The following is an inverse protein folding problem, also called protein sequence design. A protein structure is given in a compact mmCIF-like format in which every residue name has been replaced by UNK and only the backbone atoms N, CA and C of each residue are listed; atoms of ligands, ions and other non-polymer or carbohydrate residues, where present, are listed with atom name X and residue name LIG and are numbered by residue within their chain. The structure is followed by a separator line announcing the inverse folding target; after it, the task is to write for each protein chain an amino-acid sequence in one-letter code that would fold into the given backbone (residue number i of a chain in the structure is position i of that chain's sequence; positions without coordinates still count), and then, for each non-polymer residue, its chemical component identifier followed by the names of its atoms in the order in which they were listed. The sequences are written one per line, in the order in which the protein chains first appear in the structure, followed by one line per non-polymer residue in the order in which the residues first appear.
data_IF_552560893204
#
_entry.id   IF_552560893204
#
_cell.length_a   1.000
_cell.length_b   1.000
_cell.length_c   1.000
_cell.angle_alpha   90.00
_cell.angle_beta   90.00
_cell.angle_gamma   90.00
#
_symmetry.space_group_name_H-M   'P 1'
#
loop_
_entity.id
_entity.type
_entity.pdbx_description
1 polymer ?
#
# COMPACT_ATOMS: atom_id res chain seq x y z
N UNK A 1 -16.62 21.71 8.03
CA UNK A 1 -15.54 20.89 8.10
C UNK A 1 -15.32 20.03 7.06
N UNK A 2 -14.47 19.72 6.06
CA UNK A 2 -15.01 18.47 4.93
C UNK A 2 -14.36 17.44 6.00
N UNK A 3 -14.99 16.13 5.56
CA UNK A 3 -14.31 14.85 6.27
C UNK A 3 -12.38 15.20 5.78
N UNK A 4 -12.35 14.49 6.71
CA UNK A 4 -10.72 14.00 7.00
C UNK A 4 -10.69 12.53 6.51
N UNK A 5 -10.17 11.86 5.62
CA UNK A 5 -9.92 10.64 5.75
C UNK A 5 -8.39 10.05 5.20
N UNK A 6 -8.12 9.30 6.53
CA UNK A 6 -6.82 9.09 6.51
C UNK A 6 -6.92 7.40 5.26
N UNK A 7 -5.47 7.17 4.29
CA UNK A 7 -5.42 5.93 4.00
C UNK A 7 -3.85 5.63 3.63
N UNK A 8 -4.10 4.45 4.10
CA UNK A 8 -2.57 3.76 3.70
C UNK A 8 -2.16 2.90 2.39
N UNK A 9 -1.26 3.51 1.94
CA UNK A 9 -0.80 2.99 0.76
C UNK A 9 0.48 1.96 1.32
N UNK A 10 0.37 0.54 0.56
CA UNK A 10 1.74 -0.06 -0.12
C UNK A 10 2.11 0.45 -1.65
N UNK A 11 3.24 1.32 -1.31
CA UNK A 11 3.81 1.74 -2.69
C UNK A 11 4.69 1.03 -3.22
N UNK A 12 4.29 0.24 -4.08
CA UNK A 12 5.42 -0.78 -4.44
C UNK A 12 5.92 -0.66 -6.24
N UNK A 13 5.67 0.54 -6.75
CA UNK A 13 5.99 0.82 -7.87
C UNK A 13 6.59 2.57 -7.98
N UNK A 14 7.50 2.53 -6.59
CA UNK A 14 8.40 3.77 -6.25
C UNK A 14 9.38 4.08 -7.26
N UNK A 15 9.76 3.20 -7.98
CA UNK A 15 10.86 3.24 -8.83
C UNK A 15 10.04 3.51 -10.41
N UNK A 16 9.10 4.29 -10.63
CA UNK A 16 8.50 4.67 -11.36
C UNK A 16 7.55 6.39 -11.31
N UNK A 17 8.36 7.21 -12.25
CA UNK A 17 7.59 8.53 -12.08
C UNK A 17 6.04 8.39 -12.71
N UNK A 18 5.27 7.99 -13.28
CA UNK A 18 4.26 7.29 -13.42
C UNK A 18 3.22 7.02 -12.55
N UNK A 19 3.86 6.14 -12.17
CA UNK A 19 3.02 4.77 -11.09
C UNK A 19 3.58 4.98 -10.06
N UNK A 20 4.71 5.59 -9.61
CA UNK A 20 4.73 5.94 -7.79
C UNK A 20 4.07 7.13 -7.63
N UNK A 21 4.85 8.21 -8.25
CA UNK A 21 3.75 9.68 -7.72
C UNK A 21 2.62 10.11 -8.39
N UNK A 22 2.30 9.58 -9.59
CA UNK A 22 1.23 10.05 -10.53
C UNK A 22 0.18 8.96 -10.63
N UNK A 23 0.60 7.41 -10.13
CA UNK A 23 -0.57 6.51 -10.17
C UNK A 23 -1.03 6.98 -8.45
N UNK A 24 0.13 6.78 -7.51
CA UNK A 24 -0.89 7.25 -5.98
C UNK A 24 -1.60 8.09 -5.97
N UNK A 25 -1.60 9.80 -6.63
CA UNK A 25 -2.59 10.71 -6.92
C UNK A 25 -3.81 10.27 -7.82
N UNK A 26 -3.54 9.51 -8.48
CA UNK A 26 -5.42 8.60 -9.12
C UNK A 26 -5.78 8.01 -8.45
N UNK A 27 -4.93 7.32 -7.90
CA UNK A 27 -5.77 6.36 -6.52
C UNK A 27 -6.28 7.15 -5.45
N UNK A 28 -5.93 8.11 -5.20
CA UNK A 28 -6.22 9.15 -3.98
C UNK A 28 -7.45 10.49 -4.49
N UNK A 29 -7.35 10.66 -5.93
CA UNK A 29 -8.25 11.47 -5.71
C UNK A 29 -10.00 11.82 -5.98
N UNK A 30 -10.21 10.68 -6.46
CA UNK A 30 -11.69 10.47 -5.75
C UNK A 30 -12.52 10.40 -4.26
N UNK A 31 -11.20 10.20 -3.00
CA UNK A 31 -11.41 10.21 -2.09
C UNK A 31 -11.23 12.29 -1.40
N UNK A 32 -9.98 12.82 -2.53
CA UNK A 32 -9.95 14.20 -2.30
C UNK A 32 -11.05 15.14 -2.54
N UNK A 33 -11.80 14.48 -3.72
CA UNK A 33 -12.85 15.16 -4.13
C UNK A 33 -14.10 15.48 -2.87
N UNK A 34 -13.95 14.54 -1.86
CA UNK A 34 -14.85 14.58 -0.74
C UNK A 34 -14.50 15.45 0.27
N UNK A 35 -13.25 15.23 0.40
CA UNK A 35 -12.06 16.43 1.31
C UNK A 35 -10.65 16.25 1.99
N UNK A 36 -10.02 16.70 2.85
CA UNK A 36 -8.83 16.21 2.65
C UNK A 36 -8.36 14.82 2.94
N UNK A 37 -7.32 14.23 2.01
CA UNK A 37 -6.75 13.25 2.46
C UNK A 37 -5.34 13.77 3.56
N UNK A 38 -5.16 12.74 4.16
CA UNK A 38 -3.77 11.99 4.51
C UNK A 38 -3.20 10.68 4.40
N UNK A 39 -1.90 10.57 3.54
CA UNK A 39 -1.91 9.28 2.99
C UNK A 39 -0.60 8.86 3.55
N UNK A 40 -0.62 7.68 4.40
CA UNK A 40 0.44 7.01 4.62
C UNK A 40 1.54 6.07 3.85
N UNK A 41 2.17 6.58 2.85
CA UNK A 41 3.02 5.88 2.48
C UNK A 41 4.55 4.96 2.45
N UNK A 42 3.95 3.40 2.27
CA UNK A 42 4.45 2.24 2.89
C UNK A 42 5.56 1.46 1.92
N UNK A 43 7.10 1.89 2.29
CA UNK A 43 7.81 0.97 0.64
C UNK A 43 8.59 -0.12 1.62
N UNK A 44 7.98 -0.94 1.99
CA UNK A 44 8.98 -2.30 2.68
C UNK A 44 9.74 -3.36 2.22
N UNK A 45 9.81 -2.98 0.52
CA UNK A 45 10.52 -3.17 -0.35
C UNK A 45 11.78 -2.46 -0.29
N UNK A 46 11.61 -1.67 0.11
CA UNK A 46 12.96 -0.34 -0.03
C UNK A 46 13.43 -0.57 1.25
N UNK A 47 12.49 -0.95 2.44
CA UNK A 47 12.95 -0.42 3.68
C UNK A 47 13.91 -1.94 4.43
N UNK A 48 14.90 -1.04 5.45
CA UNK A 48 15.62 -1.87 6.07
C UNK A 48 14.69 -2.56 7.16
N UNK A 49 15.26 -3.54 7.70
CA UNK A 49 14.77 -4.30 9.15
C UNK A 49 15.08 -3.89 10.25
N UNK A 50 15.86 -2.47 10.37
CA UNK A 50 15.90 -1.65 11.67
C UNK A 50 14.87 -0.87 11.67
N UNK A 51 14.62 -0.12 10.81
CA UNK A 51 13.22 0.36 10.46
C UNK A 51 11.96 0.18 10.82
N UNK A 52 11.90 -1.70 10.06
CA UNK A 52 10.82 -1.82 10.82
C UNK A 52 10.56 -2.67 12.31
N UNK A 53 11.61 -2.90 13.17
CA UNK A 53 11.78 -2.94 14.13
C UNK A 53 11.32 -1.42 15.15
N UNK A 54 11.78 -0.46 14.30
CA UNK A 54 11.38 0.64 14.97
C UNK A 54 9.65 1.06 15.10
N UNK A 55 9.38 0.70 13.62
CA UNK A 55 7.94 1.08 13.40
C UNK A 55 6.98 0.40 14.58
N UNK A 56 7.35 -1.03 14.77
CA UNK A 56 7.02 -1.94 15.82
C UNK A 56 6.75 -1.33 17.41
N UNK A 57 7.56 -1.14 17.41
CA UNK A 57 8.02 -0.33 19.14
C UNK A 57 7.32 1.16 19.40
N UNK A 58 7.58 1.83 17.95
CA UNK A 58 7.15 3.91 18.58
C UNK A 58 5.97 3.65 17.38
N UNK A 59 5.34 3.04 16.62
CA UNK A 59 4.26 2.93 16.34
C UNK A 59 4.50 3.86 14.54
N UNK A 60 4.15 5.25 15.01
CA UNK A 60 4.76 6.13 13.53
C UNK A 60 6.02 6.56 13.27
N UNK A 61 6.73 5.97 12.95
CA UNK A 61 7.62 6.36 12.26
C UNK A 61 8.56 6.64 10.95
N UNK A 62 8.88 8.46 10.78
CA UNK A 62 8.86 8.75 9.11
C UNK A 62 10.43 8.11 8.60
N UNK A 63 10.16 7.64 7.44
CA UNK A 63 10.99 7.10 7.17
C UNK A 63 12.63 8.03 6.67
N UNK A 64 13.95 7.92 7.08
CA UNK A 64 14.75 8.99 6.19
C UNK A 64 15.38 7.70 4.98
N UNK A 65 16.17 8.95 4.08
CA UNK A 65 17.16 8.09 3.57
C UNK A 65 17.93 7.18 3.76
N UNK A 66 18.19 6.65 4.75
CA UNK A 66 19.08 6.03 5.63
C UNK A 66 18.44 4.57 5.57
N UNK A 67 17.17 4.82 6.20
CA UNK A 67 16.13 3.49 6.76
C UNK A 67 15.71 2.70 4.94
N UNK A 68 16.04 3.42 4.02
CA UNK A 68 15.77 2.65 2.75
C UNK A 68 16.83 2.07 1.77
N UNK A 69 17.94 1.33 2.38
CA UNK A 69 19.24 0.74 1.87
C UNK A 69 19.02 0.61 0.46
N UNK A 70 17.77 0.16 -0.24
CA UNK A 70 18.25 -0.18 -1.48
C UNK A 70 16.90 0.61 -2.42
N UNK A 71 16.72 2.04 -2.08
CA UNK A 71 16.33 2.88 -2.43
C UNK A 71 17.39 2.90 -4.25
N UNK A 72 16.33 3.59 -4.96
CA UNK A 72 16.56 3.85 -6.76
C UNK A 72 16.86 5.25 -6.88
N UNK A 73 18.30 5.10 -6.66
CA UNK A 73 19.01 6.78 -6.99
C UNK A 73 18.40 7.40 -8.32
N UNK A 74 17.42 6.87 -9.18
CA UNK A 74 17.06 7.61 -10.63
C UNK A 74 16.16 8.22 -10.09
N UNK A 75 15.67 8.06 -8.82
CA UNK A 75 14.04 8.92 -8.36
C UNK A 75 14.46 9.43 -6.48
N UNK A 76 14.83 11.09 -6.59
CA UNK A 76 14.86 11.47 -4.97
C UNK A 76 14.04 11.07 -4.16
N UNK A 77 14.60 10.62 -3.45
CA UNK A 77 14.20 10.33 -1.98
C UNK A 77 13.38 11.91 -1.37
N UNK A 78 11.87 11.47 -0.93
CA UNK A 78 11.27 12.35 -0.07
C UNK A 78 10.08 12.02 0.83
N UNK A 79 10.49 12.39 1.87
CA UNK A 79 10.04 11.68 3.70
C UNK A 79 8.70 12.48 3.26
N UNK A 80 8.43 13.77 2.74
CA UNK A 80 6.63 13.98 2.71
C UNK A 80 6.28 15.13 2.04
N UNK A 81 5.65 15.18 1.32
CA UNK A 81 4.72 15.95 0.36
C UNK A 81 3.38 16.45 0.03
N UNK A 82 2.90 17.60 -0.25
CA UNK A 82 1.81 18.11 0.08
C UNK A 82 1.40 18.59 -0.88
N UNK A 83 -0.11 18.44 -1.88
CA UNK A 83 -0.30 19.25 -3.05
C UNK A 83 -2.17 19.33 -2.02
N UNK A 84 -2.69 19.89 -3.69
CA UNK A 84 -3.88 19.97 -3.43
C UNK A 84 -4.81 19.31 -4.60
N UNK A 85 -5.64 18.34 -4.44
CA UNK A 85 -6.57 17.97 -5.58
C UNK A 85 -7.72 18.22 -5.32
N UNK A 86 -9.11 18.36 -6.42
CA UNK A 86 -10.11 19.39 -6.49
C UNK A 86 -9.97 20.13 -5.31
N UNK A 87 -9.42 20.91 -5.05
CA UNK A 87 -9.54 22.11 -4.05
C UNK A 87 -9.53 21.71 -2.91
N UNK A 88 -9.28 20.58 -2.34
CA UNK A 88 -8.56 20.00 -1.24
C UNK A 88 -7.43 19.16 -0.87
N UNK A 89 -6.82 19.78 0.40
CA UNK A 89 -5.49 19.36 0.68
C UNK A 89 -5.37 18.25 0.69
N UNK A 90 -3.95 17.16 0.16
CA UNK A 90 -4.11 15.68 0.21
C UNK A 90 -2.20 16.26 0.62
N UNK A 91 -1.91 14.82 1.86
CA UNK A 91 -0.42 14.96 2.41
C UNK A 91 -0.28 13.51 1.98
N UNK A 92 1.28 13.25 1.96
CA UNK A 92 1.77 12.32 1.45
C UNK A 92 3.10 12.01 2.56
N UNK A 93 3.05 11.24 3.35
CA UNK A 93 4.30 10.88 4.55
C UNK A 93 4.57 9.59 4.34
N UNK A 94 5.51 9.28 4.09
CA UNK A 94 6.72 7.96 4.09
C UNK A 94 6.72 7.16 5.36
N UNK A 95 6.21 6.68 6.10
CA UNK A 95 6.62 5.83 6.84
C UNK A 95 7.03 4.59 6.78
N UNK A 96 7.50 4.34 7.99
CA UNK A 96 8.32 2.68 8.29
C UNK A 96 6.95 1.78 8.78
N UNK A 97 7.25 0.35 8.31
CA UNK A 97 6.41 -0.76 8.37
C UNK A 97 6.90 -1.95 9.33
N UNK A 98 6.20 -2.45 10.32
CA UNK A 98 6.47 -3.91 10.80
C UNK A 98 7.17 -5.11 9.32
N UNK A 99 7.97 -5.50 9.64
CA UNK A 99 8.39 -6.51 8.62
C UNK A 99 8.37 -7.67 9.22
N UNK A 100 8.22 -8.37 10.30
CA UNK A 100 8.51 -9.62 10.87
C UNK A 100 7.46 -10.60 10.99
N UNK A 101 6.31 -10.23 10.23
CA UNK A 101 5.27 -10.77 9.73
C UNK A 101 4.05 -11.73 11.44
N UNK A 102 4.31 -10.63 12.23
CA UNK A 102 3.32 -11.18 13.42
C UNK A 102 2.13 -10.72 13.06
N UNK A 103 0.93 -11.57 13.25
CA UNK A 103 -0.35 -10.48 13.00
C UNK A 103 -0.83 -10.11 14.18
N UNK A 104 -0.47 -10.26 15.45
CA UNK A 104 -1.25 -9.92 16.22
C UNK A 104 -0.51 -8.47 16.84
N UNK A 105 0.95 -8.20 16.49
CA UNK A 105 1.56 -7.42 17.26
C UNK A 105 1.39 -6.76 15.75
N UNK A 106 0.92 -6.50 14.36
CA UNK A 106 1.08 -5.86 13.18
C UNK A 106 -0.93 -5.51 13.29
N UNK A 107 -1.74 -6.30 14.00
CA UNK A 107 -3.01 -5.55 14.12
C UNK A 107 -2.77 -4.35 15.45
N UNK A 108 -2.13 -4.62 16.52
CA UNK A 108 -2.17 -3.84 17.32
C UNK A 108 -1.41 -2.08 16.62
N UNK A 109 -0.53 -2.51 15.83
CA UNK A 109 0.35 -1.18 15.23
C UNK A 109 -0.37 -0.30 14.83
N UNK A 110 -1.20 -1.16 13.24
CA UNK A 110 -2.27 -0.73 12.33
C UNK A 110 -3.62 0.23 12.74
N UNK A 111 -3.76 -0.85 14.22
CA UNK A 111 -5.06 0.60 15.15
C UNK A 111 -5.24 1.43 15.23
N UNK A 112 -3.48 1.72 15.68
CA UNK A 112 -2.91 2.95 16.40
C UNK A 112 -2.98 3.92 15.19
N UNK A 113 -3.71 3.95 13.94
CA UNK A 113 -3.16 4.91 13.20
C UNK A 113 -4.50 5.82 12.44
N UNK A 114 -6.02 4.93 12.93
CA UNK A 114 -7.26 5.18 12.53
C UNK A 114 -7.31 5.12 11.24
N UNK A 115 -7.13 4.03 10.33
CA UNK A 115 -7.32 4.35 8.92
C UNK A 115 -8.64 3.92 8.31
N UNK A 116 -8.64 4.98 7.66
CA UNK A 116 -9.79 4.68 6.49
C UNK A 116 -10.10 3.50 5.53
N UNK A 117 -9.20 3.48 5.10
CA UNK A 117 -8.97 2.73 4.00
C UNK A 117 -7.01 2.02 3.42
N UNK A 118 -7.25 0.95 3.16
CA UNK A 118 -5.73 0.37 2.98
C UNK A 118 -5.72 -0.28 1.45
N UNK A 119 -4.95 0.69 0.69
CA UNK A 119 -4.81 0.04 -0.83
C UNK A 119 -3.19 -0.36 -0.57
N UNK A 120 -3.22 -1.54 -2.10
CA UNK A 120 -1.74 -2.04 -2.59
C UNK A 120 -1.53 -2.04 -3.88
N UNK A 121 -0.66 -1.32 -4.28
CA UNK A 121 -0.15 -0.76 -6.06
C UNK A 121 -0.19 -2.36 -6.72
N UNK A 122 -0.08 -2.12 -7.66
CA UNK A 122 0.90 -3.14 -8.32
C UNK A 122 2.45 -3.05 -7.75
N UNK A 123 2.78 -4.04 -8.87
CA UNK A 123 4.78 -4.41 -8.10
C UNK A 123 5.23 -4.98 -9.59
N UNK A 124 6.86 -4.68 -9.17
CA UNK A 124 7.48 -5.33 -10.29
C UNK A 124 7.90 -6.38 -10.03
N UNK A 125 7.50 -7.24 -8.19
CA UNK A 125 7.69 -8.39 -8.12
C UNK A 125 6.79 -9.41 -8.79
N UNK A 126 7.20 -10.61 -7.95
CA UNK A 126 5.97 -11.90 -8.44
C UNK A 126 5.83 -12.53 -6.87
N UNK A 127 5.02 -12.80 -6.29
CA UNK A 127 4.17 -13.28 -5.10
C UNK A 127 4.51 -14.43 -5.02
N UNK A 128 4.48 -15.23 -6.24
CA UNK A 128 5.05 -16.72 -5.98
C UNK A 128 6.65 -17.00 -6.03
N UNK A 129 7.51 -15.70 -6.08
CA UNK A 129 9.05 -15.28 -4.88
C UNK A 129 8.37 -14.69 -4.38
N UNK A 130 8.66 -15.40 -3.22
CA UNK A 130 8.40 -14.53 -2.07
C UNK A 130 9.79 -14.31 -1.59
N UNK A 131 9.51 -12.96 -1.00
CA UNK A 131 10.46 -11.99 -0.40
C UNK A 131 10.21 -11.56 1.04
N UNK A 132 11.35 -11.56 1.39
CA UNK A 132 10.78 -11.25 3.38
C UNK A 132 10.14 -10.08 3.83
N UNK A 133 9.95 -9.08 2.64
CA UNK A 133 8.99 -8.18 2.92
C UNK A 133 7.65 -8.45 2.89
N UNK A 134 7.08 -8.85 2.20
CA UNK A 134 5.88 -9.85 2.12
C UNK A 134 5.28 -9.94 2.95
N UNK A 135 6.18 -10.85 4.03
CA UNK A 135 5.37 -10.80 4.88
C UNK A 135 4.88 -10.60 5.70
N UNK A 136 5.66 -9.63 6.67
CA UNK A 136 4.92 -7.62 7.24
C UNK A 136 3.74 -6.95 5.99
N UNK A 137 4.20 -6.80 5.00
CA UNK A 137 2.94 -6.93 3.87
C UNK A 137 1.65 -7.55 4.34
N UNK A 138 1.63 -9.24 3.90
CA UNK A 138 0.15 -9.83 4.60
C UNK A 138 0.24 -9.91 5.73
N UNK A 139 0.67 -9.24 6.97
CA UNK A 139 0.26 -9.48 7.93
C UNK A 139 -0.26 -7.98 8.06
N UNK A 140 -0.23 -6.92 7.67
CA UNK A 140 -0.34 -5.46 7.38
C UNK A 140 -1.90 -6.01 6.52
N UNK A 141 -2.14 -6.37 5.36
CA UNK A 141 -2.91 -6.72 4.36
C UNK A 141 -4.21 -6.99 5.35
N UNK A 142 -4.15 -8.62 6.59
CA UNK A 142 -4.51 -9.37 7.17
C UNK A 142 -5.45 -8.48 8.31
N UNK A 143 -4.47 -7.43 9.00
CA UNK A 143 -4.89 -6.74 9.67
C UNK A 143 -6.13 -5.78 9.41
N UNK A 144 -5.69 -5.19 8.18
CA UNK A 144 -7.08 -4.50 7.78
C UNK A 144 -8.48 -4.78 7.30
N UNK A 145 -8.09 -6.17 6.95
CA UNK A 145 -9.20 -6.97 6.27
C UNK A 145 -9.91 -7.42 7.99
N UNK A 146 -9.37 -8.14 9.17
CA UNK A 146 -9.86 -8.38 10.26
C UNK A 146 -10.61 -7.15 10.81
N UNK A 147 -9.68 -6.02 10.82
CA UNK A 147 -10.98 -4.67 11.35
C UNK A 147 -11.92 -4.15 10.97
N UNK A 148 -11.94 -4.74 9.52
CA UNK A 148 -13.38 -4.43 8.73
C UNK A 148 -12.80 -3.09 7.78
N UNK A 149 -11.80 -2.91 7.63
CA UNK A 149 -11.00 -1.42 7.11
C UNK A 149 -11.18 -2.03 5.51
N UNK A 150 -11.87 -1.17 4.27
CA UNK A 150 -11.54 -1.27 3.19
C UNK A 150 -10.30 -1.76 2.63
N UNK A 151 -10.21 -2.88 2.00
CA UNK A 151 -8.52 -2.84 1.69
C UNK A 151 -8.79 -3.13 0.04
N UNK A 152 -7.85 -2.60 -0.88
CA UNK A 152 -7.65 -2.40 -2.02
C UNK A 152 -6.97 -3.13 -2.81
N UNK A 153 -6.49 -4.23 -2.99
CA UNK A 153 -5.16 -5.02 -4.19
C UNK A 153 -5.15 -4.06 -5.47
N UNK A 154 -4.25 -4.23 -6.05
CA UNK A 154 -3.88 -3.65 -7.42
C UNK A 154 -3.26 -4.82 -8.41
N UNK A 155 -3.29 -5.44 -8.95
CA UNK A 155 -2.42 -6.34 -9.84
C UNK A 155 -1.21 -7.49 -9.21
N UNK A 156 -0.42 -7.05 -8.90
CA UNK A 156 0.84 -7.69 -7.61
C UNK A 156 -0.20 -7.55 -6.05
N UNK A 157 -0.58 -6.48 -5.85
CA UNK A 157 -1.31 -6.43 -4.41
C UNK A 157 -2.61 -6.89 -4.40
N UNK A 158 -3.00 -7.40 -5.55
CA UNK A 158 -4.63 -8.35 -5.76
C UNK A 158 -3.64 -9.68 -5.34
N UNK A 159 -2.87 -9.80 -5.91
CA UNK A 159 -2.35 -11.50 -5.78
C UNK A 159 -1.77 -11.41 -4.19
N UNK A 160 -1.45 -10.61 -3.69
CA UNK A 160 -0.82 -10.15 -2.17
C UNK A 160 -1.81 -10.88 -1.14
N UNK A 161 -2.75 -9.77 -1.40
CA UNK A 161 -4.05 -10.06 -0.39
C UNK A 161 -4.95 -11.60 -0.58
N UNK A 162 -5.12 -11.76 -1.84
CA UNK A 162 -5.27 -13.13 -2.12
C UNK A 162 -4.73 -14.19 -1.41
N UNK A 163 -3.21 -14.68 -1.70
CA UNK A 163 -2.16 -14.89 -0.64
C UNK A 163 -2.26 -14.57 0.82
N UNK A 164 -2.45 -13.74 1.26
CA UNK A 164 -2.31 -13.27 2.66
C UNK A 164 -3.65 -13.93 3.17
N UNK A 165 -4.93 -14.40 2.65
CA UNK A 165 -5.92 -14.61 3.08
C UNK A 165 -6.08 -16.36 2.61
N UNK A 166 -5.42 -17.04 2.11
CA UNK A 166 -5.38 -17.99 2.22
C UNK A 166 -5.36 -18.61 0.60
N UNK A 167 -5.16 -17.86 0.30
CA UNK A 167 -5.75 -18.53 -1.72
C UNK A 167 -3.99 -18.91 -1.67
N UNK A 168 -4.27 -19.79 -3.22
CA UNK A 168 -3.06 -19.96 -3.45
C UNK A 168 -2.74 -19.32 -5.32
N UNK A 169 -1.42 -18.79 -5.69
CA UNK A 169 -1.36 -17.89 -6.76
C UNK A 169 -0.55 -19.39 -7.95
N UNK A 170 -1.07 -19.22 -8.87
CA UNK A 170 -0.93 -19.82 -10.37
C UNK A 170 -0.31 -19.30 -11.14
N UNK A 171 0.67 -19.52 -11.75
CA UNK A 171 1.41 -19.01 -13.07
C UNK A 171 -0.31 -19.36 -14.15
N UNK A 172 -0.23 -18.38 -15.07
CA UNK A 172 -1.33 -18.39 -15.93
C UNK A 172 -0.34 -19.20 -17.25
N UNK A 173 -0.85 -19.84 -18.17
CA UNK A 173 -0.38 -20.24 -19.63
C UNK A 173 -0.36 -18.89 -20.44
N UNK A 174 -0.75 -18.15 -20.34
CA UNK A 174 -0.98 -16.78 -21.64
C UNK A 174 -0.59 -15.45 -20.72
N UNK A 175 0.39 -14.85 -21.41
CA UNK A 175 0.14 -13.42 -21.10
C UNK A 175 -0.76 -12.27 -21.15
N UNK A 176 -1.50 -11.49 -20.54
CA UNK A 176 -2.34 -10.54 -20.42
C UNK A 176 -1.44 -9.54 -20.79
N UNK A 177 -1.13 -8.85 -22.12
CA UNK A 177 -0.80 -7.57 -22.36
C UNK A 177 -1.64 -6.96 -22.79
N UNK A 178 -2.53 -6.06 -22.68
CA UNK A 178 -3.43 -5.31 -23.85
C UNK A 178 -5.04 -4.65 -23.04
N UNK A 179 -5.99 -4.35 -23.98
CA UNK A 179 -7.17 -3.91 -23.01
C UNK A 179 -8.33 -4.89 -23.87
N UNK A 180 -9.27 -5.06 -22.76
CA UNK A 180 -10.01 -6.31 -22.78
C UNK A 180 -11.49 -5.81 -22.44
N UNK A 181 -12.34 -5.65 -23.46
CA UNK A 181 -13.85 -5.91 -22.40
C UNK A 181 -14.43 -6.74 -21.71
N UNK A 182 -14.62 -6.48 -20.06
CA UNK A 182 -14.92 -7.72 -18.97
C UNK A 182 -16.04 -7.44 -18.95
N UNK A 183 -16.99 -8.46 -18.74
CA UNK A 183 -18.35 -8.47 -18.36
C UNK A 183 -18.42 -8.61 -16.78
N UNK A 184 -19.39 -8.37 -16.32
CA UNK A 184 -19.46 -8.69 -14.87
C UNK A 184 -20.01 -10.22 -14.46
N UNK A 185 -19.55 -10.99 -13.53
CA UNK A 185 -20.22 -12.48 -13.52
C UNK A 185 -21.61 -12.08 -12.75
N UNK A 186 -22.00 -12.95 -12.38
CA UNK A 186 -23.97 -12.91 -11.91
C UNK A 186 -23.89 -12.38 -10.51
N UNK A 187 -22.94 -12.80 -9.76
CA UNK A 187 -22.75 -12.21 -8.40
C UNK A 187 -22.49 -10.60 -8.71
N UNK A 188 -21.47 -10.48 -9.53
CA UNK A 188 -21.45 -8.74 -9.57
C UNK A 188 -22.17 -7.99 -10.13
N UNK A 189 -23.22 -8.54 -11.19
CA UNK A 189 -24.42 -7.74 -11.11
C UNK A 189 -25.50 -7.41 -10.02
N UNK A 190 -25.10 -7.88 -9.01
CA UNK A 190 -26.13 -7.84 -7.81
C UNK A 190 -25.71 -6.86 -6.66
N UNK A 191 -24.35 -6.45 -6.51
CA UNK A 191 -23.79 -5.52 -5.67
C UNK A 191 -24.54 -4.04 -6.22
#
# INVERSE_FOLDING_TARGET
MGAHTRVMLLDLLVERPEFGHGGNQEMIRPLAYSGSVEVLLLTPQMQSHEAGQRAQSEGEVLLTEDDVPHWDDDFGFWQEYTLEIGGNPVSFRRIAMPLHGDDDATARWFDGFGIDALYCSGSRRNVSIWEDWMEGSASLMRASVNSGTPTLGICFGHQLLCKALGATITRSDSLSNGVWDLELTDEGQGD
#
